data_IF_580923470267
#
_entry.id   IF_580923470267
#
_cell.length_a   1.000
_cell.length_b   1.000
_cell.length_c   1.000
_cell.angle_alpha   90.00
_cell.angle_beta   90.00
_cell.angle_gamma   90.00
#
_symmetry.space_group_name_H-M   'P 1'
#
loop_
_entity.id
_entity.type
_entity.pdbx_description
1 polymer ?
#
# COMPACT_ATOMS: atom_id res chain seq x y z
N UNK A 1 -2.10 10.98 10.98
CA UNK A 1 -2.13 9.92 11.66
C UNK A 1 -2.47 9.05 10.07
N UNK A 2 -1.78 8.10 10.69
CA UNK A 2 -1.64 6.93 9.63
C UNK A 2 -3.12 6.12 10.37
N UNK A 3 -3.33 5.35 8.74
CA UNK A 3 -4.59 4.38 9.19
C UNK A 3 -3.75 2.79 9.27
N UNK A 4 -4.43 2.06 10.40
CA UNK A 4 -4.17 0.33 10.28
C UNK A 4 -5.10 -0.29 9.20
N UNK A 5 -4.59 -0.63 8.13
CA UNK A 5 -4.81 -1.57 6.95
C UNK A 5 -5.20 -2.86 7.36
N UNK A 6 -6.21 -3.10 7.13
CA UNK A 6 -6.56 -4.95 7.19
C UNK A 6 -6.44 -5.33 5.76
N UNK A 7 -5.26 -6.62 5.75
CA UNK A 7 -5.27 -7.29 4.68
C UNK A 7 -5.64 -9.05 4.98
N UNK A 8 -6.40 -9.34 3.73
CA UNK A 8 -6.34 -10.75 3.68
C UNK A 8 -6.12 -11.60 2.40
N UNK A 9 -5.63 -12.62 3.17
CA UNK A 9 -5.09 -13.50 2.21
C UNK A 9 -5.78 -14.69 1.47
N UNK A 10 -5.99 -14.85 0.20
CA UNK A 10 -7.66 -15.29 -0.33
C UNK A 10 -6.93 -15.95 -1.14
N UNK A 11 -7.86 -16.99 -1.56
CA UNK A 11 -6.96 -17.62 -3.48
C UNK A 11 -7.68 -16.87 -4.22
N UNK A 12 -7.61 -16.30 -5.46
CA UNK A 12 -8.21 -15.51 -6.19
C UNK A 12 -9.58 -15.60 -6.45
N UNK A 13 -10.43 -17.60 -6.52
CA UNK A 13 -11.45 -17.23 -6.95
C UNK A 13 -12.23 -17.16 -5.59
N UNK A 14 -11.76 -17.04 -4.40
CA UNK A 14 -12.66 -16.43 -3.03
C UNK A 14 -12.77 -15.07 -3.36
N UNK A 15 -11.78 -14.43 -3.94
CA UNK A 15 -11.56 -12.54 -3.57
C UNK A 15 -12.94 -12.33 -4.98
N UNK A 16 -12.76 -13.25 -6.30
CA UNK A 16 -13.74 -13.23 -6.78
C UNK A 16 -15.15 -13.25 -6.66
N UNK A 17 -15.50 -14.35 -6.09
CA UNK A 17 -16.43 -14.89 -5.23
C UNK A 17 -17.32 -13.64 -4.41
N UNK A 18 -16.19 -13.11 -3.74
CA UNK A 18 -16.36 -11.48 -2.68
C UNK A 18 -17.25 -10.37 -3.61
N UNK A 19 -16.46 -10.07 -4.61
CA UNK A 19 -16.36 -9.40 -5.16
C UNK A 19 -18.02 -9.33 -6.41
N UNK A 20 -18.15 -10.29 -6.94
CA UNK A 20 -19.16 -10.63 -7.69
C UNK A 20 -20.50 -10.37 -5.95
N UNK A 21 -20.39 -11.32 -5.21
CA UNK A 21 -21.37 -11.27 -4.69
C UNK A 21 -21.79 -9.16 -3.48
N UNK A 22 -20.95 -8.80 -3.46
CA UNK A 22 -20.87 -7.32 -3.49
C UNK A 22 -21.95 -6.75 -4.73
N UNK A 23 -21.31 -7.03 -5.96
CA UNK A 23 -21.83 -6.71 -6.88
C UNK A 23 -23.73 -6.47 -7.19
N UNK A 24 -23.72 -7.98 -6.53
CA UNK A 24 -25.22 -8.73 -6.41
C UNK A 24 -26.24 -8.25 -5.83
N UNK A 25 -25.47 -7.34 -4.29
CA UNK A 25 -26.16 -6.76 -3.38
C UNK A 25 -26.23 -8.10 -2.01
N UNK A 26 -25.30 -9.13 -2.48
CA UNK A 26 -25.92 -10.25 -1.00
C UNK A 26 -24.88 -9.96 -0.26
N UNK A 27 -23.50 -9.06 -0.12
CA UNK A 27 -22.97 -9.01 0.98
C UNK A 27 -22.37 -7.29 1.22
N UNK A 28 -22.84 -6.88 2.51
CA UNK A 28 -22.25 -5.54 2.05
C UNK A 28 -21.52 -5.25 2.71
N UNK A 29 -20.09 -4.28 2.05
CA UNK A 29 -18.60 -3.91 2.73
C UNK A 29 -19.12 -3.09 4.13
N UNK A 30 -18.56 -3.66 5.19
CA UNK A 30 -18.54 -2.80 6.24
C UNK A 30 -18.12 -1.47 6.12
N UNK A 31 -18.83 -0.34 6.64
CA UNK A 31 -18.25 0.98 6.47
C UNK A 31 -17.23 1.20 7.22
N UNK A 32 -16.09 1.51 6.74
CA UNK A 32 -14.86 2.37 7.29
C UNK A 32 -13.69 1.29 7.62
N UNK A 33 -14.22 -0.13 6.54
CA UNK A 33 -12.68 -1.26 6.77
C UNK A 33 -12.15 -0.97 5.41
N UNK A 34 -10.63 -0.49 5.16
CA UNK A 34 -9.80 -0.89 4.22
C UNK A 34 -9.30 -2.08 4.65
N UNK A 35 -10.23 -2.66 3.19
CA UNK A 35 -9.26 -4.25 3.07
C UNK A 35 -8.21 -3.98 1.24
N UNK A 36 -7.24 -5.28 1.83
CA UNK A 36 -6.61 -5.20 0.74
C UNK A 36 -6.82 -6.91 0.71
N UNK A 37 -6.65 -7.17 -0.55
CA UNK A 37 -6.29 -9.08 -0.62
C UNK A 37 -5.78 -8.89 -1.40
N UNK A 38 -4.84 -10.09 -0.98
CA UNK A 38 -3.66 -10.67 -1.74
C UNK A 38 -3.64 -12.16 -2.51
N UNK A 39 -3.21 -12.81 -3.43
CA UNK A 39 -3.82 -13.82 -3.52
C UNK A 39 -2.71 -14.95 -2.97
N UNK A 40 -1.77 -14.28 -2.00
CA UNK A 40 -0.14 -15.22 -1.84
C UNK A 40 -0.02 -14.92 -0.70
N UNK A 41 0.93 -15.37 0.68
CA UNK A 41 1.52 -14.52 1.21
C UNK A 41 2.87 -14.26 0.32
N UNK A 42 3.26 -14.98 -0.64
CA UNK A 42 4.29 -14.33 -0.76
C UNK A 42 4.18 -13.13 -1.94
N UNK A 43 3.19 -12.96 -2.53
CA UNK A 43 2.70 -12.00 -3.16
C UNK A 43 2.58 -10.48 -2.07
N UNK A 44 1.92 -10.66 -0.69
CA UNK A 44 2.18 -9.92 0.21
C UNK A 44 3.51 -9.07 0.59
N UNK A 45 4.72 -10.48 1.09
CA UNK A 45 6.09 -10.64 0.89
C UNK A 45 6.50 -9.22 0.58
N UNK A 46 6.27 -9.30 -1.10
CA UNK A 46 6.47 -8.61 -2.25
C UNK A 46 6.47 -7.51 -1.79
N UNK A 47 5.34 -6.35 -1.42
CA UNK A 47 4.96 -5.46 -1.43
C UNK A 47 5.48 -5.07 0.10
N UNK A 48 4.92 -5.74 1.11
CA UNK A 48 5.48 -5.31 2.23
C UNK A 48 6.87 -6.31 2.87
N UNK A 49 7.71 -5.88 2.18
CA UNK A 49 8.79 -6.63 2.51
C UNK A 49 9.38 -5.57 3.73
N UNK A 50 10.26 -5.97 4.34
CA UNK A 50 10.68 -5.33 5.52
C UNK A 50 11.46 -4.33 5.10
N UNK A 51 12.22 -4.38 3.70
CA UNK A 51 12.34 -3.08 3.21
C UNK A 51 12.20 -1.78 2.96
N UNK A 52 10.55 -2.41 2.68
CA UNK A 52 9.27 -1.32 1.83
C UNK A 52 8.94 -1.07 3.29
N UNK A 53 8.63 -1.90 4.49
CA UNK A 53 8.00 -0.91 5.48
C UNK A 53 9.17 -0.18 6.11
N UNK A 54 10.21 -0.39 6.23
CA UNK A 54 11.27 0.64 6.60
C UNK A 54 10.82 1.87 5.46
N UNK A 55 10.81 1.41 4.43
CA UNK A 55 10.70 3.23 3.78
C UNK A 55 9.49 3.68 4.07
N UNK A 56 8.53 3.26 4.39
CA UNK A 56 7.21 3.59 4.64
C UNK A 56 7.62 4.59 5.67
N UNK A 57 8.30 4.14 7.19
CA UNK A 57 8.74 4.90 8.54
C UNK A 57 9.43 5.64 7.95
N UNK A 58 10.36 5.79 7.01
CA UNK A 58 11.49 7.17 6.56
C UNK A 58 10.26 7.97 6.38
N UNK A 59 9.63 7.70 5.28
CA UNK A 59 8.70 8.68 4.53
C UNK A 59 7.71 9.68 5.52
N UNK A 60 7.31 8.60 6.33
CA UNK A 60 6.39 9.19 7.71
C UNK A 60 7.09 9.96 8.88
N UNK A 61 8.36 9.38 8.88
CA UNK A 61 9.41 10.55 9.99
C UNK A 61 10.02 11.90 8.93
N UNK A 62 10.32 11.71 7.78
CA UNK A 62 10.86 12.48 6.90
C UNK A 62 10.29 13.74 6.55
N UNK A 63 9.06 13.29 5.80
CA UNK A 63 7.90 14.20 5.10
C UNK A 63 8.56 14.75 4.30
N UNK A 64 9.31 13.74 3.36
CA UNK A 64 9.83 14.11 2.04
C UNK A 64 8.96 14.57 1.03
N UNK A 65 9.40 16.10 0.46
CA UNK A 65 8.81 17.07 -0.62
C UNK A 65 8.89 16.07 -1.98
N UNK A 66 9.78 15.09 -2.09
CA UNK A 66 9.36 14.79 -3.76
C UNK A 66 10.30 13.22 -3.67
N UNK A 67 9.81 12.32 -4.45
CA UNK A 67 10.75 11.36 -4.65
C UNK A 67 12.42 11.63 -4.81
N UNK A 68 12.56 12.42 -5.45
CA UNK A 68 14.03 12.94 -5.87
C UNK A 68 14.48 13.38 -4.37
N UNK A 69 13.75 13.96 -3.46
CA UNK A 69 14.63 14.37 -2.31
C UNK A 69 14.22 13.20 -1.25
N UNK A 70 13.75 12.49 -1.56
CA UNK A 70 13.77 11.11 -0.68
C UNK A 70 15.28 10.33 -1.51
N UNK A 71 14.89 9.69 -2.23
CA UNK A 71 16.34 8.96 -3.39
C UNK A 71 17.42 9.56 -2.57
N UNK A 72 17.86 10.74 -2.77
CA UNK A 72 19.04 11.36 -2.14
C UNK A 72 19.51 11.06 -1.08
N UNK A 73 18.09 11.29 0.24
CA UNK A 73 18.15 11.07 1.57
C UNK A 73 18.51 9.48 1.57
N UNK A 74 18.25 8.46 1.39
CA UNK A 74 18.24 7.49 1.44
C UNK A 74 19.60 6.61 0.40
N UNK A 75 19.90 7.08 -0.57
CA UNK A 75 20.41 6.53 -1.20
C UNK A 75 20.17 5.52 -2.22
N UNK A 76 19.24 5.36 -2.79
CA UNK A 76 18.40 4.92 -3.84
C UNK A 76 18.32 5.75 -4.98
N UNK A 77 18.06 5.53 -6.15
CA UNK A 77 17.99 5.57 -7.48
C UNK A 77 16.12 5.64 -7.42
N UNK A 78 16.32 7.26 -8.16
CA UNK A 78 15.33 7.77 -8.08
C UNK A 78 13.83 6.40 -8.97
N UNK A 79 14.15 6.24 -10.37
CA UNK A 79 13.46 5.05 -11.14
C UNK A 79 12.97 4.09 -10.03
N UNK A 80 13.94 3.65 -9.55
CA UNK A 80 13.64 2.38 -8.30
C UNK A 80 12.58 2.71 -7.56
N UNK A 81 13.18 3.87 -6.40
CA UNK A 81 12.62 4.23 -5.40
C UNK A 81 10.99 4.17 -6.27
N UNK A 82 10.81 5.34 -7.15
CA UNK A 82 9.18 5.79 -7.65
C UNK A 82 8.32 4.35 -7.98
N UNK A 83 9.01 3.02 -8.55
CA UNK A 83 8.61 2.20 -9.04
C UNK A 83 7.91 1.00 -7.82
N UNK A 84 8.59 1.38 -6.35
CA UNK A 84 8.25 0.53 -5.46
C UNK A 84 7.45 1.34 -4.57
N UNK A 85 7.31 3.00 -4.81
CA UNK A 85 6.17 3.97 -4.63
C UNK A 85 4.87 3.17 -5.09
N UNK A 86 4.75 3.50 -6.74
CA UNK A 86 3.74 3.07 -7.33
C UNK A 86 3.08 2.02 -7.05
N UNK A 87 3.73 0.56 -6.57
CA UNK A 87 3.14 -0.47 -6.26
C UNK A 87 2.31 -0.38 -5.49
N UNK A 88 3.02 0.31 -3.95
CA UNK A 88 2.02 0.60 -2.83
C UNK A 88 1.23 1.32 -2.82
N UNK A 89 1.21 2.29 -3.75
CA UNK A 89 -0.11 3.13 -4.76
C UNK A 89 -1.27 2.64 -4.72
N UNK A 90 -1.09 1.21 -5.53
CA UNK A 90 -2.17 0.67 -6.24
C UNK A 90 -2.73 0.16 -4.89
N UNK A 91 -2.24 -0.11 -4.16
CA UNK A 91 -2.88 -0.59 -2.82
C UNK A 91 -3.23 0.35 -1.70
N UNK A 92 -3.05 1.11 -2.16
CA UNK A 92 -3.53 2.47 -1.28
C UNK A 92 -2.42 2.93 0.31
N UNK A 93 -1.27 2.13 0.08
CA UNK A 93 -0.66 2.55 1.29
C UNK A 93 -0.01 3.23 1.43
N UNK A 94 0.85 3.75 0.23
CA UNK A 94 0.60 5.22 0.06
C UNK A 94 0.41 6.32 -0.93
N UNK A 95 0.04 7.29 -1.05
CA UNK A 95 -0.17 8.65 -2.04
C UNK A 95 0.77 8.96 -2.50
N UNK A 96 0.82 9.26 -3.73
CA UNK A 96 1.12 9.83 -4.59
C UNK A 96 0.87 11.16 -5.24
N UNK A 97 1.13 12.30 -4.48
CA UNK A 97 0.06 13.44 -5.04
C UNK A 97 1.50 14.40 -5.72
N UNK A 98 0.51 14.58 -6.93
CA UNK A 98 1.44 15.48 -8.10
C UNK A 98 1.31 16.77 -7.48
N UNK A 99 2.23 17.08 -7.65
CA UNK A 99 2.42 19.03 -7.22
C UNK A 99 2.91 19.24 -8.80
N UNK A 100 3.41 21.00 -9.22
CA UNK A 100 3.45 21.83 -10.16
C UNK A 100 4.96 20.77 -10.96
N UNK A 101 5.65 20.22 -10.18
CA UNK A 101 7.08 19.82 -10.67
C UNK A 101 7.50 18.62 -9.88
N UNK A 102 6.93 18.07 -9.06
CA UNK A 102 7.36 17.02 -8.41
C UNK A 102 6.37 16.19 -8.04
N UNK A 103 6.52 15.07 -7.15
CA UNK A 103 5.38 13.93 -6.92
C UNK A 103 5.97 13.58 -5.56
N UNK A 104 4.94 14.23 -4.43
CA UNK A 104 4.57 13.70 -3.09
C UNK A 104 4.77 12.68 -2.71
N UNK A 105 5.40 12.05 -2.25
CA UNK A 105 4.73 10.64 -1.69
C UNK A 105 4.17 11.20 -0.28
N UNK A 106 3.12 10.38 0.41
CA UNK A 106 2.64 10.46 1.24
C UNK A 106 2.49 9.07 1.79
N UNK A 107 2.84 8.94 3.35
CA UNK A 107 2.20 6.95 3.85
C UNK A 107 0.54 7.30 4.05
N UNK A 108 -0.10 6.68 4.19
CA UNK A 108 -1.42 6.30 4.40
C UNK A 108 -1.91 5.03 5.71
N UNK A 109 -0.82 4.36 5.69
CA UNK A 109 -0.65 3.61 6.78
C UNK A 109 1.06 2.46 6.99
N UNK A 110 1.08 2.58 8.40
CA UNK A 110 2.79 1.82 8.51
C UNK A 110 1.82 0.38 9.83
N UNK A 111 0.91 0.44 9.86
CA UNK A 111 0.41 -0.67 10.66
C UNK A 111 -0.24 -1.26 9.55
N UNK A 112 -0.46 -2.86 9.92
CA UNK A 112 -0.98 -3.84 8.60
C UNK A 112 -1.57 -5.15 9.77
N UNK A 113 -2.69 -5.42 9.54
CA UNK A 113 -3.49 -6.99 10.34
C UNK A 113 -3.64 -7.50 9.05
N UNK A 114 -2.59 -8.98 9.51
CA UNK A 114 -2.72 -10.03 8.21
C UNK A 114 -4.06 -10.80 8.94
N UNK A 115 -4.99 -11.10 8.04
CA UNK A 115 -5.57 -12.60 8.08
C UNK A 115 -5.75 -13.93 6.90
N UNK A 116 -5.22 -14.39 7.24
CA UNK A 116 -4.49 -15.59 6.35
C UNK A 116 -5.84 -16.54 6.40
N UNK A 117 -6.04 -16.82 4.91
CA UNK A 117 -7.51 -17.86 5.32
C UNK A 117 -6.81 -19.58 5.02
#
# INVERSE_FOLDING_TARGET
>A
MTETIMIGIMPQEKIRERVLAIARGEIKPEPGETKICFTSMKSLADVLSDDSRALLRVIQETNPDSISSLADAIGRRPGNLSRTLKTMSRYGIVEMRREKNHVRPIVRATEFHIVAA
#
